data_IF_512576056945
#
_entry.id   IF_512576056945
#
_cell.length_a   1.000
_cell.length_b   1.000
_cell.length_c   1.000
_cell.angle_alpha   90.00
_cell.angle_beta   90.00
_cell.angle_gamma   90.00
#
_symmetry.space_group_name_H-M   'P 1'
#
loop_
_entity.id
_entity.type
_entity.pdbx_description
1 polymer ?
#
# COMPACT_ATOMS: atom_id res chain seq x y z
N UNK A 1 12.82 17.31 -2.79
CA UNK A 1 11.89 16.56 -2.80
C UNK A 1 10.78 17.04 -1.78
N UNK A 2 10.07 16.49 -1.56
CA UNK A 2 9.18 16.64 -0.40
C UNK A 2 9.16 15.47 0.51
N UNK A 3 8.98 15.42 1.69
CA UNK A 3 9.70 13.95 2.43
C UNK A 3 8.48 13.05 2.16
N UNK A 4 9.05 11.31 1.64
CA UNK A 4 8.04 10.65 1.05
C UNK A 4 8.72 9.81 1.57
N UNK A 5 7.68 8.83 2.30
CA UNK A 5 8.03 7.60 2.90
C UNK A 5 7.26 6.51 2.21
N UNK A 6 7.95 4.81 2.48
CA UNK A 6 7.30 3.85 1.85
C UNK A 6 6.62 3.13 3.07
N UNK A 7 5.78 2.91 3.70
CA UNK A 7 4.85 1.45 4.10
C UNK A 7 3.85 0.37 3.53
N UNK A 8 4.68 -0.56 4.04
CA UNK A 8 4.27 -1.82 3.21
C UNK A 8 3.81 -3.00 4.27
N UNK A 9 3.09 -3.73 3.70
CA UNK A 9 2.67 -5.22 4.39
C UNK A 9 2.77 -6.22 3.00
N UNK A 10 3.40 -7.30 3.22
CA UNK A 10 3.71 -8.47 2.58
C UNK A 10 2.96 -9.60 3.24
N UNK A 11 2.83 -10.65 2.40
CA UNK A 11 2.38 -12.30 2.47
C UNK A 11 3.48 -13.31 2.14
N UNK A 12 4.26 -12.98 1.13
CA UNK A 12 5.14 -13.55 0.24
C UNK A 12 5.61 -12.77 0.07
N UNK A 13 6.33 -12.37 0.39
CA UNK A 13 7.39 -11.09 0.00
C UNK A 13 7.55 -10.57 -1.54
N UNK A 14 6.39 -10.21 -2.16
CA UNK A 14 6.69 -9.47 -3.27
C UNK A 14 6.28 -8.20 -3.12
N UNK A 15 5.20 -7.36 -2.18
CA UNK A 15 5.55 -6.38 -1.96
C UNK A 15 6.56 -5.73 -1.30
N UNK A 16 7.32 -6.52 -0.53
CA UNK A 16 8.53 -6.13 0.07
C UNK A 16 9.61 -5.80 -0.99
N UNK A 17 9.51 -6.63 -1.90
CA UNK A 17 10.70 -5.99 -2.79
C UNK A 17 10.00 -4.69 -4.27
N UNK A 18 8.82 -5.11 -4.26
CA UNK A 18 8.32 -3.57 -4.68
C UNK A 18 8.52 -2.25 -4.25
N UNK A 19 8.23 -2.19 -2.72
CA UNK A 19 8.04 -1.16 -1.57
C UNK A 19 9.84 -0.83 -1.91
N UNK A 20 10.95 -1.86 -1.41
CA UNK A 20 12.19 -1.34 -2.21
C UNK A 20 12.60 -0.42 -3.02
N UNK A 21 12.13 -0.87 -4.55
CA UNK A 21 12.27 -0.73 -5.81
C UNK A 21 11.41 1.06 -5.47
N UNK A 22 10.44 0.69 -4.96
CA UNK A 22 9.77 2.45 -4.84
C UNK A 22 10.70 3.11 -3.88
N UNK A 23 11.08 2.21 -3.00
CA UNK A 23 11.58 3.25 -1.90
C UNK A 23 13.07 4.01 -2.30
N UNK A 24 13.68 3.34 -3.42
CA UNK A 24 14.85 3.73 -3.78
C UNK A 24 14.73 4.61 -5.17
N UNK A 25 13.52 4.35 -5.57
CA UNK A 25 13.50 4.76 -6.83
C UNK A 25 13.10 6.87 -6.70
N UNK A 26 12.28 6.79 -5.07
CA UNK A 26 12.01 8.58 -4.34
C UNK A 26 12.66 8.76 -3.30
N UNK A 27 14.00 8.27 -3.29
CA UNK A 27 14.90 8.19 -2.20
C UNK A 27 14.19 8.12 -0.92
N UNK A 28 13.18 7.61 -0.71
CA UNK A 28 12.44 7.17 0.71
C UNK A 28 12.68 6.27 1.26
N UNK A 29 13.08 6.25 2.57
CA UNK A 29 12.92 5.04 3.49
C UNK A 29 11.66 4.56 3.70
N UNK A 30 11.58 2.96 4.29
CA UNK A 30 10.92 1.96 3.88
C UNK A 30 10.36 1.64 5.20
N UNK A 31 9.13 1.23 5.38
CA UNK A 31 8.95 0.51 7.00
C UNK A 31 8.17 -0.83 6.39
N UNK A 32 8.15 -1.99 7.15
CA UNK A 32 7.37 -3.12 7.22
C UNK A 32 6.49 -2.75 7.97
N UNK A 33 4.68 -3.16 7.99
CA UNK A 33 4.11 -3.62 9.20
C UNK A 33 4.09 -4.75 9.39
N UNK A 34 4.49 -5.46 10.35
CA UNK A 34 3.81 -6.63 10.84
C UNK A 34 2.77 -7.14 11.16
N UNK A 35 2.41 -8.08 10.50
CA UNK A 35 1.08 -8.55 10.48
C UNK A 35 1.39 -10.00 11.42
N UNK A 36 0.50 -9.65 12.42
CA UNK A 36 0.50 -10.61 13.27
C UNK A 36 -0.47 -12.17 13.38
N UNK A 37 -1.50 -11.60 11.90
CA UNK A 37 -1.96 -12.74 11.53
C UNK A 37 -1.54 -13.64 10.42
N UNK A 38 -1.48 -15.19 11.14
CA UNK A 38 -0.79 -16.28 10.15
C UNK A 38 -1.65 -16.20 8.43
N UNK A 39 -0.86 -15.77 8.08
CA UNK A 39 -1.75 -15.75 6.44
C UNK A 39 -0.57 -17.01 5.38
N UNK A 40 -0.09 -17.65 5.87
CA UNK A 40 0.96 -18.69 5.10
C UNK A 40 -0.38 -20.15 4.16
N UNK A 41 0.21 -20.38 3.41
CA UNK A 41 -0.52 -21.63 2.27
C UNK A 41 -2.02 -20.87 2.30
N UNK A 42 -2.68 -22.12 1.91
CA UNK A 42 -4.45 -21.94 1.79
C UNK A 42 -5.45 -21.57 2.36
N UNK A 43 -5.38 -21.61 3.89
CA UNK A 43 -5.39 -21.27 4.83
C UNK A 43 -5.80 -19.72 5.30
N UNK A 44 -4.33 -19.43 4.89
CA UNK A 44 -3.85 -17.98 5.16
C UNK A 44 -4.64 -17.19 3.94
N UNK A 45 -4.39 -17.85 2.61
CA UNK A 45 -4.89 -16.83 2.08
C UNK A 45 -6.44 -16.84 1.69
N UNK A 46 -7.00 -18.06 1.90
CA UNK A 46 -9.24 -17.93 2.08
C UNK A 46 -9.04 -17.16 3.32
N UNK A 47 -8.20 -16.71 4.89
CA UNK A 47 -8.35 -15.82 5.30
C UNK A 47 -8.36 -13.99 5.45
N UNK A 48 -7.22 -13.78 4.49
CA UNK A 48 -6.69 -13.15 4.13
C UNK A 48 -7.96 -12.14 3.19
N UNK A 49 -8.42 -13.27 2.44
CA UNK A 49 -9.22 -12.19 1.49
C UNK A 49 -10.52 -12.05 2.25
N UNK A 50 -10.80 -13.05 2.98
CA UNK A 50 -12.29 -13.30 3.62
C UNK A 50 -12.22 -11.43 4.51
N UNK A 51 -11.17 -11.08 5.44
CA UNK A 51 -10.85 -10.05 6.35
C UNK A 51 -10.74 -8.80 5.57
N UNK A 52 -10.21 -9.03 4.13
CA UNK A 52 -10.39 -7.88 3.22
C UNK A 52 -11.60 -7.73 2.23
N UNK A 53 -12.33 -8.15 2.68
CA UNK A 53 -13.39 -8.24 1.57
C UNK A 53 -14.48 -7.63 3.11
N UNK A 54 -14.36 -8.51 4.01
CA UNK A 54 -15.11 -7.66 5.36
C UNK A 54 -14.64 -6.31 6.04
N UNK A 55 -13.86 -5.81 5.33
CA UNK A 55 -12.96 -4.72 5.51
C UNK A 55 -12.50 -4.69 7.14
N UNK A 56 -11.87 -5.99 7.57
CA UNK A 56 -11.59 -6.05 9.11
C UNK A 56 -9.98 -5.33 9.10
N UNK A 57 -9.86 -4.72 10.59
CA UNK A 57 -8.93 -4.10 11.10
C UNK A 57 -8.05 -5.77 11.66
N UNK A 58 -6.75 -5.69 11.74
CA UNK A 58 -6.14 -6.64 12.17
C UNK A 58 -5.40 -6.29 13.40
N UNK A 59 -4.93 -7.20 14.66
CA UNK A 59 -3.45 -6.43 15.35
C UNK A 59 -2.61 -6.69 14.43
N UNK A 60 -1.29 -5.27 14.49
CA UNK A 60 0.12 -5.46 13.59
C UNK A 60 1.10 -4.70 14.63
N UNK A 61 1.90 -5.37 14.26
CA UNK A 61 3.49 -4.84 14.41
C UNK A 61 3.34 -3.22 14.08
N UNK A 62 3.57 -2.19 14.62
CA UNK A 62 3.82 -1.01 14.28
C UNK A 62 5.25 -0.52 13.70
N UNK A 63 5.14 -0.37 12.97
CA UNK A 63 7.14 0.38 12.78
C UNK A 63 7.46 1.34 13.29
N UNK A 64 6.49 1.91 13.85
CA UNK A 64 7.38 3.24 14.53
C UNK A 64 7.34 4.31 13.68
N UNK A 65 6.66 4.50 12.53
CA UNK A 65 7.15 5.49 12.01
C UNK A 65 6.53 6.87 12.16
N UNK A 66 7.70 7.80 12.13
CA UNK A 66 7.98 9.53 12.34
C UNK A 66 7.49 10.25 11.46
N UNK A 67 5.43 10.60 11.73
CA UNK A 67 5.15 11.38 10.15
C UNK A 67 5.61 12.91 10.16
N UNK A 68 5.90 13.24 11.21
CA UNK A 68 6.39 15.15 11.25
C UNK A 68 7.33 15.07 9.59
N UNK A 69 6.86 15.88 9.61
CA UNK A 69 7.31 16.71 8.04
C UNK A 69 6.80 16.26 6.87
N UNK A 70 6.34 14.74 6.81
CA UNK A 70 6.20 14.14 5.54
C UNK A 70 4.96 14.49 4.54
N UNK A 71 5.04 14.48 3.58
CA UNK A 71 4.08 15.13 3.20
C UNK A 71 3.38 13.85 1.80
N UNK A 72 4.23 12.62 1.52
CA UNK A 72 3.52 11.79 1.20
C UNK A 72 4.02 10.53 1.61
N UNK A 73 3.18 9.38 1.81
CA UNK A 73 2.96 8.03 2.54
C UNK A 73 2.61 7.22 0.72
N UNK A 74 3.39 6.37 0.77
CA UNK A 74 3.29 5.58 -0.55
C UNK A 74 2.98 4.17 0.17
N UNK A 75 1.90 3.80 0.18
CA UNK A 75 1.19 2.01 1.04
C UNK A 75 1.41 1.35 -0.23
N UNK A 76 2.19 0.06 -0.03
CA UNK A 76 2.04 -0.80 -1.05
C UNK A 76 1.82 -2.09 -0.53
N UNK A 77 0.70 -2.97 -1.14
CA UNK A 77 0.06 -4.46 -0.56
C UNK A 77 0.05 -5.18 -1.65
N UNK A 78 0.17 -6.48 -1.11
CA UNK A 78 -0.62 -7.05 -2.54
C UNK A 78 -2.21 -6.73 -1.98
N UNK A 79 -3.23 -7.20 -3.28
CA UNK A 79 -4.49 -7.16 -3.67
C UNK A 79 -5.25 -8.09 -2.98
N UNK A 80 -5.47 -7.90 -2.28
CA UNK A 80 -6.60 -9.22 -1.72
C UNK A 80 -8.61 -9.17 -1.73
N UNK A 81 -8.91 -9.56 -2.57
CA UNK A 81 -10.64 -9.26 -2.77
C UNK A 81 -10.47 -7.82 -3.15
N UNK A 82 -9.86 -7.16 -3.76
CA UNK A 82 -9.57 -5.87 -4.16
C UNK A 82 -10.32 -5.01 -3.51
N UNK A 83 -9.70 -4.75 -2.50
CA UNK A 83 -9.70 -4.06 -1.19
C UNK A 83 -8.42 -3.35 -0.30
N UNK A 84 -8.47 -2.58 0.72
CA UNK A 84 -7.40 -2.25 1.33
C UNK A 84 -6.58 -3.53 2.84
N UNK A 85 -5.57 -3.73 2.26
CA UNK A 85 -5.44 -4.85 3.28
C UNK A 85 -5.19 -4.45 5.09
N UNK A 86 -5.90 -5.98 5.76
CA UNK A 86 -6.25 -5.54 7.00
C UNK A 86 -5.14 -4.99 7.89
N UNK A 87 -4.12 -5.18 7.89
CA UNK A 87 -2.69 -4.34 8.31
C UNK A 87 -2.94 -2.98 8.31
N UNK A 88 -2.91 -2.52 6.73
CA UNK A 88 -2.96 -1.16 6.07
C UNK A 88 -4.08 -0.32 6.67
N UNK A 89 -5.42 -0.95 6.44
CA UNK A 89 -6.86 -0.50 7.35
C UNK A 89 -5.83 -0.11 9.47
N UNK A 90 -5.34 -0.84 9.72
CA UNK A 90 -5.32 -1.06 10.98
C UNK A 90 -4.13 0.37 11.02
N UNK A 91 -2.83 0.64 10.23
CA UNK A 91 -1.91 1.49 10.54
C UNK A 91 -2.30 2.96 10.76
N UNK A 92 -3.33 2.94 8.94
CA UNK A 92 -4.01 4.33 8.82
C UNK A 92 -5.30 4.98 10.17
N UNK A 93 -5.48 3.79 10.81
CA UNK A 93 -6.90 3.98 11.57
C UNK A 93 -6.00 4.55 12.94
N UNK A 94 -4.41 3.64 13.08
CA UNK A 94 -3.84 3.87 14.15
C UNK A 94 -3.09 5.52 14.07
N UNK A 95 -2.60 5.71 13.00
CA UNK A 95 -2.06 7.08 12.54
C UNK A 95 -3.08 8.24 11.98
N UNK A 96 -4.25 8.37 12.42
CA UNK A 96 -5.32 8.68 11.45
C UNK A 96 -5.08 10.61 12.27
N UNK A 97 -4.83 10.80 13.11
CA UNK A 97 -4.53 11.83 13.75
C UNK A 97 -3.29 12.45 12.98
N UNK A 98 -2.34 11.89 13.08
CA UNK A 98 -0.77 12.06 12.17
C UNK A 98 -0.80 12.54 10.57
N UNK A 99 -1.92 11.82 10.35
CA UNK A 99 -1.70 11.36 8.93
C UNK A 99 -2.66 13.09 8.31
N UNK A 100 -3.11 13.66 8.95
CA UNK A 100 -3.77 15.65 8.55
C UNK A 100 -3.02 16.24 7.82
N UNK A 101 -3.17 16.04 6.34
CA UNK A 101 -2.21 17.36 5.62
C UNK A 101 -1.08 15.85 4.72
N UNK A 102 -1.47 14.97 5.15
CA UNK A 102 -0.34 13.86 4.18
C UNK A 102 -0.71 13.30 3.51
N UNK A 103 -0.61 13.35 2.12
CA UNK A 103 -1.45 12.69 0.51
C UNK A 103 -0.54 11.41 0.55
N UNK A 104 -1.74 10.38 0.43
CA UNK A 104 -1.67 8.82 0.38
C UNK A 104 -1.25 8.68 -1.20
N UNK A 105 -0.78 7.72 -1.18
CA UNK A 105 -0.11 6.99 -3.12
C UNK A 105 -0.34 5.72 -2.61
N UNK A 106 -1.50 4.68 -3.39
CA UNK A 106 -1.20 3.20 -3.24
C UNK A 106 -0.57 2.42 -4.64
N UNK A 107 0.63 1.90 -4.11
CA UNK A 107 1.17 1.18 -4.97
C UNK A 107 0.63 -0.69 -5.15
N UNK A 108 0.18 -1.26 -5.53
CA UNK A 108 -0.28 -2.88 -4.90
C UNK A 108 0.36 -4.03 -6.01
N UNK A 109 0.43 -5.21 -5.77
CA UNK A 109 0.88 -6.07 -6.32
C UNK A 109 -0.11 -6.86 -6.26
N UNK A 110 -0.28 -7.47 -8.24
CA UNK A 110 -1.49 -8.06 -8.33
C UNK A 110 -1.58 -9.43 -8.79
N UNK A 111 -2.55 -10.81 -8.29
CA UNK A 111 -2.58 -11.72 -9.49
C UNK A 111 -3.80 -12.23 -9.76
N UNK A 112 -4.17 -11.09 -10.51
CA UNK A 112 -5.29 -11.33 -11.00
C UNK A 112 -6.88 -10.36 -10.63
N UNK A 113 -6.75 -9.86 -9.40
CA UNK A 113 -8.19 -8.63 -9.14
C UNK A 113 -8.01 -7.63 -10.10
N UNK A 114 -9.14 -7.18 -10.61
CA UNK A 114 -9.34 -5.66 -11.41
C UNK A 114 -9.33 -4.39 -10.57
N UNK A 115 -7.67 -4.09 -10.96
CA UNK A 115 -6.98 -2.66 -10.77
C UNK A 115 -8.39 -1.85 -10.39
N UNK A 116 -9.44 -1.33 -11.15
CA UNK A 116 -10.22 -0.38 -11.04
C UNK A 116 -10.83 -0.60 -9.85
N UNK A 117 -11.49 -1.47 -9.61
CA UNK A 117 -12.12 -2.21 -8.25
C UNK A 117 -11.30 -1.34 -6.71
N UNK A 118 -10.02 -2.30 -6.54
CA UNK A 118 -9.50 -1.52 -6.11
C UNK A 118 -9.37 0.27 -5.47
N UNK A 119 -9.02 0.87 -6.62
CA UNK A 119 -9.43 2.07 -6.55
C UNK A 119 -10.51 2.79 -6.04
N UNK A 120 -11.54 2.16 -6.71
CA UNK A 120 -12.80 2.37 -6.40
C UNK A 120 -13.65 2.04 -4.54
N UNK A 121 -12.81 0.88 -4.71
CA UNK A 121 -12.86 0.55 -2.88
C UNK A 121 -11.96 1.42 -2.23
N UNK A 122 -10.96 1.91 -2.72
CA UNK A 122 -10.20 3.25 -1.55
C UNK A 122 -11.02 4.54 -1.67
N UNK A 123 -11.39 5.12 -2.93
CA UNK A 123 -12.36 6.12 -3.00
C UNK A 123 -13.67 6.24 -2.24
N UNK A 124 -14.34 5.07 -1.84
CA UNK A 124 -15.67 5.05 -1.47
C UNK A 124 -15.36 4.89 0.11
N UNK A 125 -14.04 4.42 0.85
CA UNK A 125 -14.20 4.17 1.97
C UNK A 125 -12.75 5.29 2.97
N UNK A 126 -12.09 5.31 2.17
CA UNK A 126 -11.25 6.62 3.07
C UNK A 126 -10.95 7.92 2.36
N UNK A 127 -11.29 8.11 1.03
CA UNK A 127 -10.67 9.42 0.32
C UNK A 127 -11.74 10.53 1.59
N UNK A 128 -12.54 10.41 2.18
CA UNK A 128 -13.31 11.18 2.59
C UNK A 128 -12.12 12.12 3.92
N UNK A 129 -11.35 10.50 4.26
CA UNK A 129 -10.82 11.15 5.51
C UNK A 129 -9.36 11.21 5.01
N UNK A 130 -8.71 10.89 4.24
CA UNK A 130 -6.81 10.56 3.90
C UNK A 130 -7.41 11.48 2.53
N UNK A 131 -8.18 11.93 1.93
CA UNK A 131 -8.34 12.37 0.39
C UNK A 131 -8.04 11.68 -0.51
N UNK A 132 -8.02 12.27 -1.73
CA UNK A 132 -8.09 11.14 -3.31
C UNK A 132 -6.35 10.85 -3.30
N UNK A 133 -5.83 9.46 -3.65
CA UNK A 133 -4.79 9.33 -3.77
C UNK A 133 -4.12 10.66 -4.66
N UNK A 134 -2.72 10.53 -4.59
CA UNK A 134 -1.47 10.97 -5.07
C UNK A 134 -1.28 10.53 -5.91
N UNK A 135 -1.15 9.50 -6.32
CA UNK A 135 -0.72 8.67 -7.09
C UNK A 135 -1.41 6.90 -7.21
N UNK A 136 -2.09 6.03 -8.48
CA UNK A 136 -2.34 4.99 -8.09
C UNK A 136 -2.04 4.05 -9.37
N UNK A 137 -0.67 2.86 -8.91
CA UNK A 137 -0.68 2.13 -9.51
C UNK A 137 -1.03 0.34 -9.07
N UNK A 138 -1.33 -0.23 -10.15
CA UNK A 138 -1.06 -2.09 -10.07
C UNK A 138 -0.28 -2.88 -10.48
N UNK A 139 0.95 -3.42 -9.93
CA UNK A 139 1.92 -4.37 -11.19
C UNK A 139 1.47 -6.23 -10.56
N UNK A 140 0.91 -6.14 -11.79
CA UNK A 140 0.68 -7.66 -12.28
C UNK A 140 2.26 -8.60 -11.75
N UNK A 141 2.25 -9.37 -11.45
CA UNK A 141 3.33 -10.31 -10.17
C UNK A 141 3.98 -11.18 -11.75
N UNK A 142 3.64 -11.51 -12.65
CA UNK A 142 4.32 -11.93 -14.23
C UNK A 142 4.35 -10.58 -15.12
N UNK A 143 4.74 -9.31 -14.43
CA UNK A 143 5.08 -8.68 -15.77
C UNK A 143 6.67 -8.31 -16.15
N UNK A 144 7.34 -8.40 -17.38
CA UNK A 144 8.57 -8.13 -17.71
C UNK A 144 9.28 -6.79 -17.38
N UNK A 145 10.70 -7.16 -17.00
CA UNK A 145 11.17 -6.25 -16.40
C UNK A 145 10.86 -4.34 -16.67
N UNK A 146 10.93 -4.64 -18.34
CA UNK A 146 10.82 -3.05 -18.61
C UNK A 146 9.70 -2.77 -18.23
N UNK A 147 8.58 -3.19 -18.75
CA UNK A 147 7.67 -2.85 -17.57
C UNK A 147 7.10 -2.66 -16.64
N UNK A 148 7.78 -3.23 -15.76
CA UNK A 148 7.50 -2.86 -14.37
C UNK A 148 8.50 -1.55 -14.30
N UNK A 149 9.18 -1.40 -14.40
CA UNK A 149 10.34 -0.76 -14.47
C UNK A 149 9.79 1.08 -15.08
N UNK A 150 8.91 0.51 -16.31
CA UNK A 150 8.25 1.71 -17.05
C UNK A 150 6.99 2.21 -15.58
N UNK A 151 6.03 1.26 -15.25
CA UNK A 151 5.33 1.32 -14.46
C UNK A 151 5.16 2.36 -12.79
N UNK A 152 6.27 1.94 -12.57
CA UNK A 152 7.29 2.17 -11.31
C UNK A 152 7.88 3.94 -11.62
N UNK A 153 8.09 3.95 -12.45
CA UNK A 153 8.62 5.46 -12.97
C UNK A 153 7.66 6.27 -13.18
N UNK A 154 6.52 5.92 -13.60
CA UNK A 154 5.51 6.72 -14.15
C UNK A 154 4.59 7.35 -12.69
N UNK A 155 4.72 6.11 -11.92
CA UNK A 155 4.18 6.50 -10.67
C UNK A 155 5.04 7.60 -9.74
N UNK A 156 6.26 7.21 -9.90
CA UNK A 156 7.04 7.68 -9.10
C UNK A 156 6.71 9.52 -9.96
N UNK A 157 6.51 9.87 -11.02
CA UNK A 157 6.33 10.66 -11.56
C UNK A 157 5.19 11.65 -11.55
N UNK A 158 4.23 11.12 -11.12
CA UNK A 158 2.66 11.30 -11.03
C UNK A 158 2.50 11.67 -9.65
N UNK A 159 3.54 11.10 -8.20
CA UNK A 159 3.88 11.89 -7.14
C UNK A 159 4.51 13.18 -6.86
N UNK A 160 5.38 12.84 -7.98
CA UNK A 160 5.98 14.28 -7.90
C UNK A 160 5.52 15.36 -8.66
N UNK A 161 4.42 15.44 -9.69
CA UNK A 161 3.53 15.95 -9.92
C UNK A 161 2.46 16.89 -8.73
N UNK A 162 2.14 15.92 -8.12
CA UNK A 162 0.69 16.21 -7.17
C UNK A 162 1.46 17.06 -6.07
#
# INVERSE_FOLDING_TARGET
MPRTIVVFVTRDGHSRVLAAEIGKRLSAPVYEIGDLVKRKGFVGYMRSGAQAWKKMATPIEDPGVKLEGVKFVVLVQPIWASAICPPIRTWLSIHRGELGGVRLALLASNFGSPPARLRANYDAEFSEVFGPLAAFAVLAQRLGERERSKIISDFAAALERA
#
